data_IF_749823241742
#
_entry.id   IF_749823241742
#
_cell.length_a   1.000
_cell.length_b   1.000
_cell.length_c   1.000
_cell.angle_alpha   90.00
_cell.angle_beta   90.00
_cell.angle_gamma   90.00
#
_symmetry.space_group_name_H-M   'P 1'
#
loop_
_entity.id
_entity.type
_entity.pdbx_description
1 polymer ?
#
# COMPACT_ATOMS: atom_id res chain seq x y z
N UNK A 1 11.58 19.04 15.87
CA UNK A 1 10.43 17.85 15.69
C UNK A 1 9.26 18.89 14.97
N UNK A 2 8.77 20.36 15.35
CA UNK A 2 7.92 20.84 14.83
C UNK A 2 8.27 20.92 13.42
N UNK A 3 9.17 21.67 13.12
CA UNK A 3 10.10 21.88 11.78
C UNK A 3 10.16 20.40 10.48
N UNK A 4 10.40 19.63 11.40
CA UNK A 4 10.76 18.95 10.48
C UNK A 4 9.28 17.84 10.05
N UNK A 5 8.38 17.68 10.67
CA UNK A 5 6.69 17.70 10.58
C UNK A 5 6.15 18.43 9.59
N UNK A 6 6.49 19.86 10.01
CA UNK A 6 6.30 20.86 8.99
C UNK A 6 6.34 20.90 7.72
N UNK A 7 8.04 20.75 7.23
CA UNK A 7 8.45 20.64 6.33
C UNK A 7 8.52 19.22 5.54
N UNK A 8 8.21 18.36 6.23
CA UNK A 8 7.11 16.88 5.61
C UNK A 8 6.24 16.84 5.15
N UNK A 9 5.06 17.60 5.95
CA UNK A 9 3.91 17.62 5.48
C UNK A 9 3.63 18.71 4.11
N UNK A 10 4.38 19.58 4.15
CA UNK A 10 4.67 20.73 3.17
C UNK A 10 5.05 19.72 1.91
N UNK A 11 5.88 19.11 1.55
CA UNK A 11 6.33 18.79 0.87
C UNK A 11 5.45 17.39 0.49
N UNK A 12 5.07 16.59 1.39
CA UNK A 12 3.95 15.98 0.67
C UNK A 12 2.30 16.51 0.40
N UNK A 13 1.82 17.43 0.71
CA UNK A 13 1.08 18.71 0.29
C UNK A 13 1.38 19.27 -1.19
N UNK A 14 2.59 19.43 -1.26
CA UNK A 14 3.18 19.80 -2.97
C UNK A 14 2.52 18.67 -3.84
N UNK A 15 3.08 17.22 -3.26
CA UNK A 15 2.50 16.20 -3.91
C UNK A 15 1.53 15.94 -4.37
N UNK A 16 0.80 16.18 -3.41
CA UNK A 16 -0.72 15.73 -3.41
C UNK A 16 -1.23 17.17 -4.12
N UNK A 17 -0.89 17.83 -4.20
CA UNK A 17 -1.01 18.70 -5.38
C UNK A 17 -0.72 18.60 -6.39
N UNK A 18 0.61 18.56 -7.22
CA UNK A 18 1.02 17.82 -8.19
C UNK A 18 -0.05 17.07 -8.54
N UNK A 19 -0.45 15.64 -7.95
CA UNK A 19 -1.16 14.98 -8.46
C UNK A 19 -2.86 15.33 -9.16
N UNK A 20 -3.05 16.07 -8.21
CA UNK A 20 -4.44 17.10 -8.68
C UNK A 20 -4.22 17.21 -10.11
N UNK A 21 -3.29 18.21 -9.64
CA UNK A 21 -3.08 19.31 -11.28
C UNK A 21 -2.99 18.09 -12.14
N UNK A 22 -2.30 16.61 -11.88
CA UNK A 22 -1.90 15.82 -13.15
C UNK A 22 -3.02 15.34 -13.63
N UNK A 23 -3.76 15.00 -12.96
CA UNK A 23 -4.66 14.17 -13.04
C UNK A 23 -6.04 14.51 -13.88
N UNK A 24 -5.96 16.60 -13.39
CA UNK A 24 -7.03 16.74 -14.20
C UNK A 24 -6.52 17.47 -15.56
N UNK A 25 -5.09 17.37 -16.18
CA UNK A 25 -4.56 17.50 -17.14
C UNK A 25 -4.57 16.09 -17.80
N UNK A 26 -4.27 15.17 -17.71
CA UNK A 26 -4.13 13.74 -18.04
C UNK A 26 -5.35 13.56 -18.35
N UNK A 27 -6.55 13.84 -17.68
CA UNK A 27 -8.03 13.29 -17.80
C UNK A 27 -8.35 13.94 -19.42
N UNK A 28 -7.87 15.50 -19.71
CA UNK A 28 -8.14 16.42 -20.83
C UNK A 28 -7.28 15.88 -22.29
N UNK A 29 -5.83 15.41 -21.51
CA UNK A 29 -5.12 15.44 -23.09
C UNK A 29 -5.16 13.49 -23.86
N UNK A 30 -6.32 12.85 -22.54
CA UNK A 30 -6.92 11.69 -23.25
C UNK A 30 -8.15 11.67 -23.94
N UNK A 31 -8.23 13.00 -24.21
CA UNK A 31 -9.47 13.22 -25.36
C UNK A 31 -10.56 14.21 -24.50
N UNK A 32 -11.79 14.05 -25.51
CA UNK A 32 -12.77 15.16 -25.12
C UNK A 32 -13.46 14.38 -23.49
N UNK A 33 -13.48 15.15 -22.68
CA UNK A 33 -14.18 14.49 -21.47
C UNK A 33 -15.73 14.52 -21.84
N UNK A 34 -15.95 14.53 -22.84
CA UNK A 34 -17.58 14.24 -23.29
C UNK A 34 -17.72 13.03 -23.66
N UNK A 35 -16.69 12.69 -24.53
CA UNK A 35 -16.22 11.36 -25.29
C UNK A 35 -15.89 10.04 -24.29
N UNK A 36 -15.43 10.71 -22.83
CA UNK A 36 -15.05 9.64 -21.88
C UNK A 36 -16.47 9.25 -20.77
N UNK A 37 -17.47 10.63 -20.66
CA UNK A 37 -18.12 10.06 -19.88
C UNK A 37 -19.57 9.36 -20.59
N UNK A 38 -20.00 9.90 -22.05
CA UNK A 38 -20.91 9.54 -22.84
C UNK A 38 -20.62 8.16 -23.44
N UNK A 39 -21.97 7.34 -23.57
CA UNK A 39 -21.60 6.14 -24.49
C UNK A 39 -21.37 6.16 -25.80
N UNK A 40 -20.33 5.55 -26.38
CA UNK A 40 -19.63 5.93 -27.78
C UNK A 40 -20.59 6.03 -28.44
N UNK A 41 -21.84 5.77 -28.89
CA UNK A 41 -23.40 5.97 -29.27
C UNK A 41 -23.94 7.55 -29.19
N UNK A 42 -23.28 8.48 -28.28
CA UNK A 42 -24.15 9.65 -27.90
C UNK A 42 -23.92 10.56 -28.93
N UNK A 43 -25.12 10.92 -29.56
CA UNK A 43 -25.25 12.01 -30.40
C UNK A 43 -24.37 13.28 -30.54
N UNK A 44 -23.99 14.12 -31.58
CA UNK A 44 -23.31 15.49 -31.35
C UNK A 44 -23.92 16.29 -30.22
N UNK A 45 -25.04 16.59 -30.73
CA UNK A 45 -26.01 16.86 -29.66
C UNK A 45 -25.35 17.23 -28.24
N UNK A 46 -25.94 15.65 -27.57
CA UNK A 46 -25.77 15.17 -26.55
C UNK A 46 -24.39 15.13 -25.83
N UNK A 47 -23.20 15.32 -26.80
CA UNK A 47 -22.39 15.70 -26.14
C UNK A 47 -22.14 17.06 -25.79
N UNK A 48 -22.71 17.95 -26.08
CA UNK A 48 -22.16 19.30 -26.82
C UNK A 48 -23.54 19.81 -25.30
N UNK A 49 -24.58 19.13 -25.41
CA UNK A 49 -25.10 19.78 -23.60
C UNK A 49 -24.31 19.18 -22.56
N UNK A 50 -24.02 18.16 -22.61
CA UNK A 50 -23.13 17.53 -21.60
C UNK A 50 -22.09 18.64 -21.71
N UNK A 51 -21.53 18.92 -22.39
CA UNK A 51 -20.22 19.94 -22.01
C UNK A 51 -20.97 21.32 -21.73
N UNK A 52 -21.66 21.84 -22.08
CA UNK A 52 -22.42 23.05 -21.56
C UNK A 52 -22.65 23.05 -20.01
N UNK A 53 -23.50 22.04 -19.71
CA UNK A 53 -24.14 21.37 -18.59
C UNK A 53 -22.58 21.42 -17.69
N UNK A 54 -21.61 20.58 -17.65
CA UNK A 54 -20.46 20.26 -16.95
C UNK A 54 -19.35 21.58 -17.21
N UNK A 55 -19.70 22.74 -17.97
CA UNK A 55 -18.79 23.82 -18.20
C UNK A 55 -17.32 23.21 -19.28
N UNK A 56 -17.50 22.29 -19.78
CA UNK A 56 -16.21 21.97 -20.49
C UNK A 56 -15.50 23.07 -21.98
N UNK A 57 -16.42 23.57 -21.57
CA UNK A 57 -15.88 24.76 -23.05
C UNK A 57 -15.73 25.84 -22.40
N UNK A 58 -16.07 26.09 -21.26
CA UNK A 58 -15.02 27.21 -20.19
C UNK A 58 -13.59 27.38 -20.13
N UNK A 59 -12.73 28.11 -19.92
CA UNK A 59 -11.28 28.33 -19.89
C UNK A 59 -10.93 26.95 -19.46
N UNK A 60 -9.84 26.58 -19.37
CA UNK A 60 -8.77 25.71 -18.62
C UNK A 60 -8.61 25.91 -17.07
N UNK A 61 -8.91 27.28 -17.22
CA UNK A 61 -8.28 28.13 -15.50
C UNK A 61 -9.50 27.56 -14.83
N UNK A 62 -10.77 28.20 -14.90
CA UNK A 62 -12.23 28.13 -14.65
C UNK A 62 -12.53 26.02 -14.32
N UNK A 63 -12.22 25.58 -15.47
CA UNK A 63 -12.33 24.18 -15.28
C UNK A 63 -11.76 23.49 -14.32
N UNK A 64 -10.36 23.99 -14.11
CA UNK A 64 -9.42 23.24 -13.10
C UNK A 64 -9.26 24.02 -11.17
N UNK A 65 -10.47 25.46 -10.85
CA UNK A 65 -10.62 25.85 -10.18
C UNK A 65 -11.97 24.71 -9.54
N UNK A 66 -13.07 24.75 -10.72
CA UNK A 66 -14.28 24.22 -10.37
C UNK A 66 -13.71 22.67 -9.64
N UNK A 67 -13.11 21.84 -10.68
CA UNK A 67 -12.29 20.90 -9.83
C UNK A 67 -11.51 20.36 -8.76
N UNK A 68 -10.78 21.15 -8.47
CA UNK A 68 -10.46 21.61 -7.27
C UNK A 68 -10.95 22.29 -6.32
N UNK A 69 -12.52 22.63 -6.45
CA UNK A 69 -13.49 22.97 -5.34
C UNK A 69 -14.26 21.65 -5.17
N UNK A 70 -14.40 20.58 -6.22
CA UNK A 70 -14.94 19.35 -6.07
C UNK A 70 -14.35 18.19 -5.36
N UNK A 71 -12.97 18.28 -5.85
CA UNK A 71 -11.86 17.52 -4.73
C UNK A 71 -12.15 17.74 -3.23
N UNK A 72 -11.91 18.95 -3.27
CA UNK A 72 -11.71 19.68 -1.58
C UNK A 72 -13.37 19.34 -1.02
N UNK A 73 -14.43 19.08 -1.45
CA UNK A 73 -15.60 18.96 -0.96
C UNK A 73 -16.03 17.62 -1.14
N UNK A 74 -14.82 16.82 -1.63
CA UNK A 74 -15.02 15.07 -1.64
C UNK A 74 -16.32 14.79 -2.76
N UNK A 75 -16.69 16.13 -3.68
CA UNK A 75 -17.56 15.70 -4.71
C UNK A 75 -16.41 15.25 -5.98
N UNK A 76 -16.68 13.93 -6.11
CA UNK A 76 -16.37 13.35 -7.74
C UNK A 76 -17.59 12.52 -8.19
N UNK A 77 -18.38 13.29 -8.33
CA UNK A 77 -19.34 12.75 -9.15
C UNK A 77 -20.35 11.46 -9.12
N UNK A 78 -21.24 10.91 -9.76
CA UNK A 78 -21.50 10.00 -9.48
C UNK A 78 -20.94 9.12 -10.28
N UNK A 79 -21.37 6.97 -9.64
CA UNK A 79 -20.35 5.97 -10.71
C UNK A 79 -21.57 6.15 -11.64
N UNK A 80 -21.19 6.25 -12.58
CA UNK A 80 -21.98 5.91 -14.39
C UNK A 80 -22.71 4.17 -13.93
N UNK A 81 -22.13 3.43 -13.27
CA UNK A 81 -22.33 1.85 -13.12
C UNK A 81 -23.21 1.66 -11.99
N UNK A 82 -22.78 2.31 -10.81
CA UNK A 82 -23.77 2.09 -9.64
C UNK A 82 -24.80 2.95 -9.19
N UNK A 83 -24.46 3.84 -10.06
CA UNK A 83 -25.70 4.93 -9.73
C UNK A 83 -25.86 5.93 -8.18
N UNK A 84 -24.54 5.94 -7.90
CA UNK A 84 -24.30 6.43 -5.90
C UNK A 84 -22.77 7.28 -6.40
N UNK A 85 -22.89 7.96 -4.90
CA UNK A 85 -21.63 9.09 -5.09
C UNK A 85 -20.18 8.11 -5.13
N UNK A 86 -19.65 8.64 -6.32
CA UNK A 86 -18.44 7.75 -6.67
C UNK A 86 -17.30 7.70 -5.26
N UNK A 87 -17.20 8.61 -4.41
CA UNK A 87 -16.84 8.99 -3.44
C UNK A 87 -17.31 7.48 -2.28
N UNK A 88 -18.53 7.44 -2.13
CA UNK A 88 -18.90 6.49 -1.37
C UNK A 88 -18.36 5.02 -1.85
N UNK A 89 -18.48 4.89 -3.12
CA UNK A 89 -18.16 3.37 -3.89
C UNK A 89 -16.47 3.26 -3.42
N UNK A 90 -15.50 4.19 -4.00
CA UNK A 90 -14.46 3.97 -2.98
C UNK A 90 -14.03 3.77 -2.16
N UNK A 91 -14.61 4.70 -1.13
CA UNK A 91 -14.81 4.49 0.54
C UNK A 91 -14.45 2.94 1.06
N UNK A 92 -15.76 2.17 0.14
CA UNK A 92 -16.16 1.07 0.71
C UNK A 92 -15.30 -0.19 0.26
N UNK A 93 -14.78 0.12 -0.82
CA UNK A 93 -13.61 -0.80 -1.71
C UNK A 93 -12.61 -0.55 -0.62
N UNK A 94 -11.99 0.59 -0.29
CA UNK A 94 -10.92 0.80 0.11
C UNK A 94 -11.04 0.56 1.43
N UNK A 95 -11.74 0.23 2.10
CA UNK A 95 -11.60 -0.59 3.13
C UNK A 95 -11.26 -1.81 3.69
N UNK A 96 -11.79 -2.74 2.66
CA UNK A 96 -11.39 -4.09 2.55
C UNK A 96 -9.63 -3.91 2.18
N UNK A 97 -8.89 -3.31 1.20
CA UNK A 97 -7.50 -2.84 0.80
C UNK A 97 -7.22 -2.86 2.38
N UNK A 98 -8.00 -1.98 2.72
CA UNK A 98 -6.70 -1.48 4.45
C UNK A 98 -6.57 -2.42 5.36
N UNK A 99 -7.92 -3.29 5.45
CA UNK A 99 -7.91 -4.57 6.42
C UNK A 99 -6.98 -5.70 5.80
N UNK A 100 -7.09 -5.91 4.13
CA UNK A 100 -6.30 -7.07 3.94
C UNK A 100 -4.76 -6.31 4.25
N UNK A 101 -3.95 -4.98 3.64
CA UNK A 101 -2.71 -4.63 4.09
C UNK A 101 -2.57 -4.58 5.39
N UNK A 102 -3.24 -3.94 6.78
CA UNK A 102 -3.38 -3.98 7.89
C UNK A 102 -3.26 -5.65 8.68
N UNK A 103 -3.43 -6.76 8.30
CA UNK A 103 -4.05 -8.54 8.68
C UNK A 103 -2.21 -8.75 7.84
N UNK A 104 -1.90 -8.24 6.44
CA UNK A 104 -0.44 -9.03 6.12
C UNK A 104 0.30 -8.05 6.93
N UNK A 105 0.70 -6.85 6.83
CA UNK A 105 1.78 -6.39 7.37
C UNK A 105 1.57 -6.44 8.86
N UNK A 106 0.64 -6.54 9.92
CA UNK A 106 1.09 -7.62 10.84
C UNK A 106 1.50 -8.53 11.19
N UNK A 107 1.18 -9.78 10.55
CA UNK A 107 1.81 -11.07 10.15
C UNK A 107 3.26 -11.02 9.57
N UNK A 108 3.43 -10.37 8.73
CA UNK A 108 4.84 -10.17 8.13
C UNK A 108 5.78 -9.54 9.03
N UNK A 109 5.58 -8.20 9.84
CA UNK A 109 6.16 -7.78 10.53
C UNK A 109 6.46 -8.90 11.89
N UNK A 110 5.80 -9.54 12.49
CA UNK A 110 5.61 -10.66 13.72
C UNK A 110 6.64 -11.26 13.47
N UNK A 111 6.24 -12.06 12.01
CA UNK A 111 7.36 -12.98 11.51
C UNK A 111 9.10 -12.57 11.44
N UNK A 112 9.19 -11.64 10.52
CA UNK A 112 9.97 -10.77 10.05
C UNK A 112 11.29 -10.81 11.33
N UNK A 113 10.54 -10.23 12.03
CA UNK A 113 11.39 -9.53 13.64
C UNK A 113 11.75 -11.07 13.90
N UNK A 114 10.82 -12.01 14.15
CA UNK A 114 11.39 -13.23 14.66
C UNK A 114 12.44 -13.57 14.14
N UNK A 115 12.31 -14.44 13.04
CA UNK A 115 13.05 -14.86 11.87
C UNK A 115 14.20 -13.70 12.01
N UNK A 116 14.50 -12.85 11.34
CA UNK A 116 15.47 -12.24 11.41
C UNK A 116 16.23 -12.06 12.77
N UNK A 117 15.65 -12.04 13.91
CA UNK A 117 16.03 -11.66 15.11
C UNK A 117 16.97 -12.92 15.38
N UNK A 118 16.43 -14.33 15.01
CA UNK A 118 16.78 -15.52 15.94
C UNK A 118 18.29 -15.87 14.51
N UNK A 119 17.83 -15.92 13.34
CA UNK A 119 19.02 -15.44 12.35
C UNK A 119 20.35 -14.62 12.53
N UNK A 120 20.11 -13.88 13.09
CA UNK A 120 21.40 -13.14 13.83
C UNK A 120 22.06 -13.28 14.48
N UNK A 121 21.42 -13.94 15.47
CA UNK A 121 21.46 -14.11 17.02
C UNK A 121 22.75 -15.43 16.77
N UNK A 122 22.33 -16.16 15.39
CA UNK A 122 23.63 -17.27 15.12
C UNK A 122 24.03 -17.69 13.62
N UNK A 123 24.38 -15.77 12.97
CA UNK A 123 25.23 -15.34 12.13
C UNK A 123 26.26 -16.38 11.31
N UNK A 124 26.04 -17.03 9.89
CA UNK A 124 26.39 -18.09 9.17
C UNK A 124 26.06 -19.40 9.77
N UNK A 125 24.95 -19.75 10.34
CA UNK A 125 24.80 -20.74 11.07
C UNK A 125 23.85 -21.61 9.95
N UNK A 126 23.41 -22.70 9.97
CA UNK A 126 22.42 -23.37 9.04
C UNK A 126 20.79 -22.45 8.93
N UNK A 127 20.47 -22.40 10.15
CA UNK A 127 19.15 -21.43 9.98
C UNK A 127 19.45 -19.97 9.30
N UNK A 128 20.37 -19.18 9.49
CA UNK A 128 20.49 -18.26 9.14
C UNK A 128 21.19 -17.75 7.78
N UNK A 129 21.70 -19.52 7.06
CA UNK A 129 21.77 -19.68 5.79
C UNK A 129 20.08 -19.66 4.77
N UNK A 130 19.38 -20.65 5.67
CA UNK A 130 18.00 -21.43 5.20
C UNK A 130 17.03 -19.90 5.08
N UNK A 131 16.94 -19.22 6.33
CA UNK A 131 16.51 -18.08 6.07
C UNK A 131 16.70 -16.93 4.97
N UNK A 132 17.96 -16.41 5.11
CA UNK A 132 18.43 -15.46 4.27
C UNK A 132 18.18 -15.96 2.40
N UNK A 133 18.28 -17.50 2.03
CA UNK A 133 17.55 -17.97 0.62
C UNK A 133 16.11 -17.73 0.55
N UNK A 134 15.35 -18.73 1.79
CA UNK A 134 14.04 -18.36 1.46
C UNK A 134 13.03 -16.44 1.26
N UNK A 135 14.46 -16.20 2.13
CA UNK A 135 13.60 -14.63 2.27
C UNK A 135 14.43 -13.86 0.26
N UNK A 136 15.51 -14.01 0.19
CA UNK A 136 15.84 -13.58 -1.01
C UNK A 136 14.90 -14.26 -1.92
N UNK A 137 14.72 -15.35 -2.12
CA UNK A 137 13.60 -15.80 -3.23
C UNK A 137 12.01 -15.54 -3.27
N UNK A 138 11.94 -15.56 -2.16
CA UNK A 138 10.32 -15.02 -1.76
C UNK A 138 10.50 -13.08 -2.06
N UNK A 139 11.16 -12.86 -2.08
CA UNK A 139 11.45 -11.06 -2.51
C UNK A 139 11.55 -10.43 -4.06
N UNK A 140 11.95 -11.68 -4.55
CA UNK A 140 12.00 -11.92 -6.26
C UNK A 140 11.19 -12.67 -6.85
N UNK A 141 10.40 -13.58 -6.02
CA UNK A 141 9.58 -13.88 -6.73
C UNK A 141 7.89 -13.03 -7.43
N UNK A 142 7.57 -12.44 -8.41
CA UNK A 142 6.44 -11.90 -8.56
C UNK A 142 5.22 -11.86 -8.14
N UNK A 143 4.48 -11.15 -7.62
CA UNK A 143 3.06 -11.46 -6.60
C UNK A 143 2.32 -12.03 -8.12
N UNK A 144 1.72 -11.94 -8.89
CA UNK A 144 0.73 -12.36 -9.91
C UNK A 144 1.25 -13.96 -10.56
N UNK A 145 2.49 -14.39 -10.51
CA UNK A 145 2.96 -15.52 -10.66
C UNK A 145 2.33 -16.60 -9.54
N UNK A 146 2.82 -15.56 -8.19
CA UNK A 146 2.43 -16.48 -6.91
C UNK A 146 0.90 -17.21 -6.71
N UNK A 147 0.24 -15.86 -6.90
CA UNK A 147 -1.01 -15.74 -6.61
C UNK A 147 -1.81 -17.23 -8.01
N UNK A 148 -1.33 -16.96 -9.33
CA UNK A 148 -2.01 -18.15 -9.96
C UNK A 148 -1.24 -19.53 -9.45
N UNK A 149 -0.36 -19.72 -9.34
CA UNK A 149 0.17 -20.77 -8.74
C UNK A 149 -0.54 -21.16 -7.08
N UNK A 150 -0.89 -20.08 -6.19
CA UNK A 150 -1.27 -20.55 -5.36
C UNK A 150 -2.73 -20.76 -5.44
N UNK A 151 -3.74 -20.69 -6.14
CA UNK A 151 -4.79 -20.76 -6.45
C UNK A 151 -4.51 -22.56 -7.33
N UNK A 152 -3.36 -22.54 -8.45
CA UNK A 152 -3.74 -23.87 -9.09
C UNK A 152 -4.07 -25.15 -7.75
N UNK A 153 -2.67 -25.04 -6.94
CA UNK A 153 -2.28 -25.61 -6.17
C UNK A 153 -3.55 -26.02 -4.84
N UNK A 154 -3.44 -24.81 -4.50
CA UNK A 154 -4.69 -25.13 -2.89
C UNK A 154 -5.82 -25.15 -3.59
N UNK A 155 -6.57 -24.37 -4.38
CA UNK A 155 -7.66 -23.61 -4.89
C UNK A 155 -9.00 -25.08 -5.91
N UNK A 156 -7.73 -25.49 -7.07
CA UNK A 156 -8.25 -26.47 -7.79
C UNK A 156 -7.61 -27.82 -7.68
N UNK A 157 -5.91 -28.01 -7.14
CA UNK A 157 -5.58 -29.25 -7.18
C UNK A 157 -6.19 -29.90 -6.00
N UNK A 158 -5.83 -29.26 -4.72
CA UNK A 158 -6.01 -29.82 -3.22
C UNK A 158 -7.80 -29.42 -2.76
N UNK A 159 -7.91 -28.69 -3.53
CA UNK A 159 -9.76 -28.16 -3.25
C UNK A 159 -9.59 -27.54 -1.58
N UNK A 160 -8.67 -27.24 -0.98
CA UNK A 160 -8.64 -27.12 0.38
C UNK A 160 -8.85 -25.02 0.62
N UNK A 161 -8.87 -24.59 -0.32
CA UNK A 161 -9.17 -22.92 -0.59
C UNK A 161 -9.71 -22.69 -1.69
N UNK A 162 -10.65 -21.39 -1.28
CA UNK A 162 -11.71 -21.07 -2.38
C UNK A 162 -10.59 -20.09 -3.54
N UNK A 163 -11.10 -20.32 -4.61
CA UNK A 163 -10.07 -19.19 -6.18
C UNK A 163 -10.34 -17.86 -6.25
N UNK A 164 -11.49 -17.67 -5.42
CA UNK A 164 -12.00 -15.59 -5.45
C UNK A 164 -12.97 -15.60 -4.84
N UNK A 165 -13.12 -14.24 -4.42
CA UNK A 165 -14.01 -13.61 -3.84
C UNK A 165 -14.02 -13.38 -2.23
N UNK A 166 -15.35 -13.12 -1.14
CA UNK A 166 -14.85 -13.13 0.39
C UNK A 166 -15.89 -13.46 1.61
N UNK A 167 -16.50 -14.81 1.06
CA UNK A 167 -17.80 -15.21 1.32
C UNK A 167 -17.36 -15.67 2.62
N UNK A 168 -16.16 -15.72 3.32
CA UNK A 168 -15.57 -16.70 4.11
C UNK A 168 -14.03 -15.98 4.98
N UNK A 169 -13.52 -16.76 5.72
CA UNK A 169 -11.97 -16.43 6.18
C UNK A 169 -11.46 -16.99 5.56
N UNK A 170 -11.76 -18.32 5.04
CA UNK A 170 -10.93 -18.98 3.93
C UNK A 170 -9.89 -18.34 2.50
N UNK A 171 -11.73 -17.20 2.03
CA UNK A 171 -10.80 -16.26 1.09
C UNK A 171 -10.32 -15.87 1.41
N UNK A 172 -9.64 -15.27 2.20
CA UNK A 172 -8.17 -13.88 2.81
C UNK A 172 -6.79 -14.77 2.87
N UNK A 173 -7.13 -16.37 3.19
CA UNK A 173 -5.68 -16.79 3.32
C UNK A 173 -5.06 -17.09 2.39
N UNK A 174 -5.61 -17.21 0.76
CA UNK A 174 -4.12 -16.91 -0.53
C UNK A 174 -4.34 -15.63 -0.70
N UNK A 175 -4.79 -14.65 -0.43
CA UNK A 175 -4.56 -13.18 -0.91
C UNK A 175 -3.25 -13.02 -0.06
N UNK A 176 -3.84 -12.79 1.35
CA UNK A 176 -2.68 -12.42 2.51
C UNK A 176 -1.36 -13.35 1.99
N UNK A 177 -1.28 -14.96 1.74
CA UNK A 177 -0.38 -15.59 1.83
C UNK A 177 0.78 -15.32 0.70
N UNK A 178 0.41 -14.86 -0.24
CA UNK A 178 0.71 -13.91 -1.68
C UNK A 178 1.23 -13.12 -1.28
N UNK A 179 0.48 -11.72 -0.89
CA UNK A 179 1.09 -10.39 -0.12
C UNK A 179 2.33 -10.49 1.02
N UNK A 180 2.15 -11.86 1.73
CA UNK A 180 3.01 -12.09 2.75
C UNK A 180 4.21 -12.15 1.95
N UNK A 181 4.95 -13.06 1.51
CA UNK A 181 5.72 -13.22 0.54
C UNK A 181 6.88 -12.37 0.36
N UNK A 182 6.68 -11.24 -0.48
CA UNK A 182 7.18 -10.34 -0.85
C UNK A 182 7.95 -8.98 0.49
N UNK A 183 7.14 -8.93 1.24
CA UNK A 183 7.39 -8.31 2.10
C UNK A 183 8.11 -8.53 3.28
N UNK A 184 7.91 -9.88 3.54
CA UNK A 184 8.65 -10.67 4.69
C UNK A 184 10.19 -11.46 4.02
N UNK A 185 10.48 -11.34 2.53
CA UNK A 185 11.69 -11.55 2.43
C UNK A 185 12.24 -9.91 2.74
N UNK A 186 11.88 -9.27 2.28
CA UNK A 186 12.73 -8.12 2.72
C UNK A 186 12.79 -7.20 4.06
N UNK A 187 11.59 -7.09 4.84
CA UNK A 187 11.80 -7.09 6.29
C UNK A 187 13.14 -7.73 6.96
N UNK A 188 13.13 -9.44 6.39
CA UNK A 188 13.83 -10.25 7.19
C UNK A 188 15.24 -9.69 7.04
N UNK A 189 15.81 -9.53 5.93
CA UNK A 189 17.18 -9.02 5.35
C UNK A 189 17.30 -8.09 6.20
N UNK A 190 16.26 -7.25 6.28
CA UNK A 190 16.77 -5.61 7.32
C UNK A 190 16.83 -6.05 8.67
N UNK A 191 15.48 -6.69 9.14
CA UNK A 191 15.44 -6.94 10.75
C UNK A 191 17.41 -7.74 10.84
N UNK A 192 18.04 -8.67 10.21
CA UNK A 192 18.99 -9.54 10.35
C UNK A 192 19.98 -8.60 10.34
N UNK A 193 20.18 -7.93 9.56
CA UNK A 193 21.33 -6.80 8.97
C UNK A 193 21.66 -5.79 10.70
N UNK A 194 20.71 -5.38 10.59
CA UNK A 194 20.26 -4.57 11.57
C UNK A 194 20.96 -5.32 13.21
N UNK A 195 20.03 -6.21 13.37
CA UNK A 195 20.04 -7.69 14.70
C UNK A 195 22.01 -7.64 14.51
N UNK A 196 22.31 -7.82 13.73
CA UNK A 196 24.04 -8.32 13.74
C UNK A 196 24.79 -7.22 14.15
N UNK A 197 24.17 -6.11 13.69
CA UNK A 197 25.32 -4.89 14.32
C UNK A 197 24.65 -4.37 15.45
N UNK A 198 23.73 -4.45 16.10
CA UNK A 198 23.35 -4.63 17.54
C UNK A 198 24.05 -5.80 18.29
N UNK A 199 23.95 -6.74 17.92
CA UNK A 199 24.59 -7.93 18.84
C UNK A 199 26.09 -8.05 18.90
N UNK A 200 26.56 -6.97 18.11
CA UNK A 200 28.10 -6.74 18.62
C UNK A 200 28.47 -5.75 18.62
N UNK A 201 27.69 -4.77 19.50
CA UNK A 201 27.75 -3.24 20.31
C UNK A 201 28.65 -3.80 21.81
N UNK A 202 29.38 -2.79 22.11
CA UNK A 202 29.64 -2.77 23.33
C UNK A 202 28.56 -3.24 24.60
N UNK A 203 27.39 -2.51 24.61
CA UNK A 203 26.60 -2.73 25.90
C UNK A 203 26.15 -4.42 25.52
N UNK A 204 25.77 -5.22 24.25
CA UNK A 204 25.48 -6.36 24.46
C UNK A 204 26.75 -6.95 24.85
N UNK A 205 28.20 -7.04 24.91
CA UNK A 205 28.94 -7.50 25.48
C UNK A 205 29.22 -7.57 27.08
N UNK A 206 28.36 -5.92 27.47
CA UNK A 206 28.79 -6.04 28.89
C UNK A 206 27.00 -6.37 29.35
N UNK A 207 26.38 -7.17 28.56
CA UNK A 207 24.84 -7.51 29.20
C UNK A 207 25.47 -8.97 29.25
N UNK A 208 26.11 -9.37 28.41
CA UNK A 208 26.52 -10.76 28.52
C UNK A 208 27.33 -10.74 29.73
N UNK A 209 28.83 -10.32 29.81
CA UNK A 209 29.71 -10.23 30.70
C UNK A 209 28.83 -10.63 31.88
N UNK A 210 27.60 -9.64 32.30
CA UNK A 210 26.62 -9.32 33.39
C UNK A 210 25.70 -11.01 33.43
N UNK A 211 25.76 -11.70 32.88
CA UNK A 211 25.03 -13.11 32.84
C UNK A 211 23.67 -13.01 32.25
N UNK A 212 23.74 -11.96 31.60
CA UNK A 212 21.80 -11.96 31.02
C UNK A 212 21.94 -12.89 30.34
N UNK A 213 20.81 -13.90 30.27
CA UNK A 213 19.81 -14.63 29.22
C UNK A 213 19.98 -14.30 27.81
N UNK A 214 20.42 -15.16 26.73
CA UNK A 214 20.01 -14.74 25.46
C UNK A 214 18.81 -14.28 24.53
N UNK A 215 17.65 -14.75 25.33
CA UNK A 215 16.34 -13.98 25.17
C UNK A 215 16.15 -12.52 25.05
N UNK A 216 16.11 -12.11 26.51
CA UNK A 216 16.76 -10.29 26.61
C UNK A 216 17.61 -9.86 26.26
N UNK A 217 19.01 -10.36 25.71
CA UNK A 217 19.75 -10.00 25.00
C UNK A 217 19.07 -9.45 23.64
N UNK A 218 18.51 -10.95 22.82
CA UNK A 218 17.96 -10.45 21.32
C UNK A 218 16.47 -9.56 21.11
N UNK A 219 15.71 -9.82 21.62
CA UNK A 219 14.23 -9.09 22.01
C UNK A 219 14.41 -7.60 23.23
N UNK A 220 15.11 -7.41 24.35
CA UNK A 220 14.97 -6.13 24.42
C UNK A 220 15.97 -5.04 24.28
N UNK A 221 17.31 -5.91 24.53
CA UNK A 221 18.34 -5.05 24.29
C UNK A 221 18.97 -4.58 22.95
N UNK A 222 19.31 -6.02 21.98
CA UNK A 222 19.63 -5.60 20.63
C UNK A 222 18.26 -4.81 19.75
N UNK A 223 17.53 -5.78 19.28
CA UNK A 223 16.15 -5.33 19.02
C UNK A 223 15.53 -3.97 18.99
N UNK A 224 15.54 -3.25 20.18
CA UNK A 224 14.94 -1.78 20.41
C UNK A 224 15.74 -0.72 19.70
N UNK A 225 17.59 -1.17 19.65
CA UNK A 225 17.86 -0.30 18.72
C UNK A 225 18.27 -0.92 17.09
N UNK A 226 18.18 -2.29 16.50
CA UNK A 226 17.96 -2.48 15.41
C UNK A 226 16.76 -2.02 14.81
N UNK A 227 15.73 -1.45 15.84
CA UNK A 227 14.06 -1.32 14.66
C UNK A 227 14.36 0.14 14.06
N UNK A 228 15.37 1.16 14.56
CA UNK A 228 15.27 2.40 13.64
C UNK A 228 15.03 1.90 11.92
N UNK A 229 16.23 1.26 11.63
CA UNK A 229 15.65 1.23 10.10
C UNK A 229 14.54 0.49 9.54
N UNK A 230 14.52 -0.42 10.58
CA UNK A 230 13.61 -1.82 9.90
C UNK A 230 11.70 -1.11 10.29
N UNK A 231 11.34 -0.14 11.00
CA UNK A 231 10.30 0.67 10.71
C UNK A 231 10.40 1.72 9.38
N UNK A 232 11.22 1.82 9.08
CA UNK A 232 11.27 3.09 7.76
C UNK A 232 10.91 1.88 6.69
N UNK A 233 11.17 0.48 6.64
CA UNK A 233 10.85 -0.11 5.19
C UNK A 233 9.68 -1.19 5.87
N UNK A 234 9.27 -1.52 7.14
CA UNK A 234 8.02 -2.18 7.33
C UNK A 234 6.70 -0.48 7.01
N UNK A 235 6.97 0.63 6.95
CA UNK A 235 6.64 1.35 6.71
C UNK A 235 6.26 1.96 4.73
N UNK A 236 7.50 1.77 4.24
CA UNK A 236 7.84 1.49 2.80
C UNK A 236 6.75 0.73 2.64
N UNK A 237 7.08 -0.80 3.13
CA UNK A 237 6.24 -1.63 2.68
C UNK A 237 4.74 -2.22 2.40
N UNK A 238 4.04 -1.43 3.88
CA UNK A 238 2.91 -0.93 4.09
C UNK A 238 3.06 0.19 3.22
N UNK A 239 3.37 1.08 2.75
CA UNK A 239 2.53 1.72 1.60
C UNK A 239 2.43 1.21 0.10
N UNK A 240 3.54 0.91 0.04
CA UNK A 240 3.83 -0.41 -1.33
C UNK A 240 2.48 -1.26 -1.15
N UNK A 241 2.06 -1.99 -0.12
CA UNK A 241 1.02 -2.81 -0.50
C UNK A 241 -0.09 -1.93 -0.58
N UNK A 242 -0.24 -1.06 -0.07
CA UNK A 242 -1.67 -0.08 -0.50
C UNK A 242 -1.71 0.07 -1.92
N UNK A 243 -0.41 0.34 -2.60
CA UNK A 243 -0.55 0.40 -3.89
C UNK A 243 -0.67 -0.95 -4.94
N UNK A 244 0.07 -1.50 -5.05
CA UNK A 244 0.42 -3.15 -5.20
C UNK A 244 -0.89 -4.46 -4.71
N UNK A 245 -1.70 -4.47 -3.99
CA UNK A 245 -2.74 -4.88 -4.13
C UNK A 245 -3.89 -5.43 -4.96
N UNK A 246 -3.17 -4.58 -6.21
CA UNK A 246 -3.86 -4.22 -7.57
C UNK A 246 -4.40 -5.71 -8.02
N UNK A 247 -3.26 -5.93 -8.40
CA UNK A 247 -3.16 -7.19 -9.16
C UNK A 247 -3.60 -8.67 -8.39
N UNK A 248 -3.28 -9.02 -7.01
CA UNK A 248 -3.94 -9.89 -6.12
C UNK A 248 -5.38 -9.73 -6.06
N UNK A 249 -5.64 -8.41 -6.04
CA UNK A 249 -6.78 -8.66 -5.69
C UNK A 249 -8.00 -8.69 -6.93
N UNK A 250 -7.40 -8.41 -8.26
CA UNK A 250 -7.84 -8.78 -8.83
C UNK A 250 -7.79 -10.21 -9.57
N UNK A 251 -6.98 -11.14 -9.05
CA UNK A 251 -6.75 -12.16 -9.37
C UNK A 251 -8.03 -12.94 -8.60
N UNK A 252 -7.87 -12.28 -7.32
CA UNK A 252 -8.45 -13.49 -6.23
C UNK A 252 -9.98 -12.49 -6.60
N UNK A 253 -10.92 -11.79 -7.17
CA UNK A 253 -11.93 -11.02 -7.17
C UNK A 253 -12.03 -10.62 -5.97
N UNK A 254 -10.90 -9.74 -5.33
CA UNK A 254 -11.06 -9.58 -3.73
C UNK A 254 -12.03 -8.15 -4.19
N UNK A 255 -12.67 -7.68 -3.46
CA UNK A 255 -13.65 -6.62 -3.56
C UNK A 255 -13.10 -4.94 -2.64
N UNK A 256 -11.58 -5.12 -3.67
CA UNK A 256 -10.20 -3.77 -2.92
C UNK A 256 -10.50 -2.55 -3.94
N UNK A 257 -10.03 -1.63 -3.64
CA UNK A 257 -9.98 -0.04 -4.42
C UNK A 257 -9.17 -0.71 -5.90
N UNK A 258 -7.87 -1.81 -5.63
CA UNK A 258 -7.09 -1.77 -7.11
C UNK A 258 -7.71 -2.27 -7.60
N UNK A 259 -8.88 -3.65 -7.58
CA UNK A 259 -9.72 -4.38 -8.20
C UNK A 259 -10.67 -3.78 -9.14
N UNK A 260 -11.42 -2.34 -8.03
CA UNK A 260 -12.72 -1.50 -8.36
C UNK A 260 -11.75 -0.50 -9.64
N UNK A 261 -10.74 -0.11 -9.37
CA UNK A 261 -10.03 1.07 -10.28
C UNK A 261 -10.18 0.42 -11.78
N UNK A 262 -9.47 -1.05 -12.02
CA UNK A 262 -9.19 -2.06 -13.15
C UNK A 262 -11.10 -2.14 -13.40
N UNK A 263 -11.57 -2.50 -12.39
CA UNK A 263 -13.03 -2.57 -13.56
C UNK A 263 -13.90 -1.05 -14.02
N UNK A 264 -13.29 -0.37 -13.37
CA UNK A 264 -13.63 1.05 -13.36
C UNK A 264 -13.12 1.80 -14.58
N UNK A 265 -11.76 1.42 -15.26
CA UNK A 265 -11.18 1.76 -16.63
C UNK A 265 -11.81 1.24 -17.34
N UNK A 266 -11.96 -0.11 -17.51
CA UNK A 266 -12.73 -1.37 -18.40
C UNK A 266 -13.76 -0.50 -18.60
N UNK A 267 -14.98 -0.32 -17.64
CA UNK A 267 -16.08 -0.06 -17.96
C UNK A 267 -16.61 1.67 -18.22
N UNK A 268 -15.26 2.43 -17.81
CA UNK A 268 -15.19 3.49 -18.34
C UNK A 268 -15.91 4.54 -17.93
N UNK A 269 -15.47 4.20 -16.08
CA UNK A 269 -16.55 4.90 -14.97
C UNK A 269 -15.59 5.85 -14.61
N UNK A 270 -15.12 7.03 -15.17
CA UNK A 270 -13.48 7.93 -14.68
C UNK A 270 -14.04 8.44 -13.55
N UNK A 271 -15.37 8.76 -12.70
CA UNK A 271 -15.66 9.31 -11.70
C UNK A 271 -14.70 8.57 -10.51
N UNK A 272 -15.00 6.61 -10.45
CA UNK A 272 -14.50 6.39 -9.78
C UNK A 272 -13.36 6.11 -9.78
N UNK A 273 -12.88 6.18 -11.34
CA UNK A 273 -10.79 5.91 -11.39
C UNK A 273 -10.45 6.79 -10.48
N UNK A 274 -10.85 8.59 -10.83
CA UNK A 274 -10.13 9.39 -10.04
C UNK A 274 -10.03 9.68 -8.62
N UNK A 275 -11.17 9.48 -8.05
CA UNK A 275 -11.72 9.28 -6.76
C UNK A 275 -10.99 8.16 -6.09
N UNK A 276 -10.55 7.11 -6.70
CA UNK A 276 -9.73 5.64 -6.53
C UNK A 276 -8.21 6.06 -6.11
N UNK A 277 -7.80 7.07 -7.41
CA UNK A 277 -6.70 7.71 -7.05
C UNK A 277 -6.32 8.44 -6.47
N UNK A 278 -6.91 9.44 -6.16
CA UNK A 278 -7.17 10.35 -4.83
C UNK A 278 -7.37 9.77 -3.18
N UNK A 279 -8.79 8.96 -3.22
CA UNK A 279 -8.30 8.31 -2.12
C UNK A 279 -7.47 7.45 -1.80
N UNK A 280 -6.55 6.08 -2.56
CA UNK A 280 -5.24 5.83 -2.48
C UNK A 280 -3.89 6.84 -2.20
N UNK A 281 -4.04 7.82 -3.20
CA UNK A 281 -2.76 8.92 -2.76
C UNK A 281 -3.00 9.66 -1.33
N UNK A 282 -4.00 9.97 -1.12
CA UNK A 282 -4.43 10.68 0.25
C UNK A 282 -3.89 9.19 1.56
N UNK A 283 -4.03 7.80 1.33
CA UNK A 283 -4.06 7.30 1.99
C UNK A 283 -2.66 6.62 2.07
N UNK A 284 -1.87 6.74 1.50
CA UNK A 284 -0.27 6.95 1.29
C UNK A 284 0.62 8.17 1.52
N UNK A 285 -0.40 8.75 1.62
CA UNK A 285 0.41 10.45 2.46
C UNK A 285 0.11 10.23 3.62
N UNK A 286 -1.32 9.94 4.19
CA UNK A 286 -1.24 9.69 5.63
C UNK A 286 -0.63 9.02 6.34
N UNK A 287 -0.04 7.42 5.71
CA UNK A 287 0.66 6.37 5.94
C UNK A 287 2.23 7.04 6.15
N UNK A 288 2.64 7.51 5.46
CA UNK A 288 3.93 8.33 5.11
C UNK A 288 4.00 9.22 6.25
N UNK A 289 3.13 9.90 6.38
CA UNK A 289 3.40 10.78 7.79
C UNK A 289 3.44 10.28 8.98
N UNK A 290 2.65 8.65 8.79
CA UNK A 290 2.48 8.09 10.00
C UNK A 290 3.76 7.62 10.87
N UNK A 291 4.41 7.24 9.60
CA UNK A 291 5.71 6.83 9.81
C UNK A 291 6.34 7.49 9.99
N UNK A 292 6.79 9.00 9.57
CA UNK A 292 7.35 9.95 9.72
C UNK A 292 7.38 10.17 11.20
N UNK A 293 6.34 10.14 11.84
CA UNK A 293 5.75 10.44 13.62
C UNK A 293 6.45 9.42 14.14
N UNK A 294 6.53 7.75 13.99
CA UNK A 294 6.32 7.03 14.19
C UNK A 294 8.26 7.20 14.55
N UNK A 295 8.66 7.71 13.60
CA UNK A 295 10.38 8.03 13.27
C UNK A 295 10.86 8.95 14.49
N UNK A 296 10.30 10.02 14.30
CA UNK A 296 10.69 11.37 15.30
C UNK A 296 10.08 10.73 16.66
N UNK A 297 9.00 10.07 17.38
CA UNK A 297 8.91 9.06 18.38
C UNK A 297 10.29 8.46 18.94
N UNK A 298 10.62 7.62 17.71
CA UNK A 298 11.92 6.62 18.44
C UNK A 298 13.69 7.00 18.44
N UNK A 299 13.12 8.16 17.27
CA UNK A 299 14.35 8.30 17.45
C UNK A 299 14.97 9.85 18.17
N UNK A 300 15.51 9.68 19.30
CA UNK A 300 15.72 11.56 19.93
C UNK A 300 17.29 12.27 19.52
N UNK A 301 17.31 11.69 18.38
CA UNK A 301 18.38 12.54 17.82
C UNK A 301 18.08 13.39 16.60
N UNK A 302 16.55 13.28 16.30
CA UNK A 302 15.57 14.10 15.27
C UNK A 302 15.32 15.53 16.16
N UNK A 303 14.78 15.99 17.33
CA UNK A 303 14.14 16.40 17.73
C UNK A 303 14.87 18.05 18.09
N UNK A 304 16.21 18.25 17.11
CA UNK A 304 17.11 19.07 17.03
C UNK A 304 17.29 19.48 15.66
#
# INVERSE_FOLDING_TARGET
>A
MLSFIRKRAVASLISLVGLIVMVFFLSRLTGDPAALFLPVEASAEMKEQFREIHGLNDPLLVQFTRYVGDVVTGDFGESLRKARPALDVVIEAFIWTLWLAVITMTLVTAAAIVVGSLAAFRAGGFFDRLSSVISLIGASVPDFWLAIVAIVVFAVNLAWLPTSGTGSLLHWILPICVLFVRPFGIIVQVVRGSMIGALSSAYVKTARAKGVRSGPIIFVHALRNAMLPVITVIGDQAASLLNGAVIVETIFGFPGVGKLMIDSILQRDFNVVLAAILVTALAIFLMNLLIDLAYALLDPRIRH
#
